data_IF_402329428071
#
_entry.id   IF_402329428071
#
_cell.length_a   1.000
_cell.length_b   1.000
_cell.length_c   1.000
_cell.angle_alpha   90.00
_cell.angle_beta   90.00
_cell.angle_gamma   90.00
#
_symmetry.space_group_name_H-M   'P 1'
#
loop_
_entity.id
_entity.type
_entity.pdbx_description
1 polymer ?
#
# COMPACT_ATOMS: atom_id res chain seq x y z
N UNK A 1 -16.29 31.92 -23.69
CA UNK A 1 -16.21 32.31 -22.32
C UNK A 1 -15.41 31.09 -21.30
N UNK A 2 -16.34 30.56 -20.85
CA UNK A 2 -16.65 29.52 -19.30
C UNK A 2 -15.24 28.69 -19.38
N UNK A 3 -14.44 28.58 -20.21
CA UNK A 3 -13.18 27.85 -20.38
C UNK A 3 -11.77 28.33 -19.77
N UNK A 4 -12.11 29.76 -19.97
CA UNK A 4 -11.16 30.47 -19.49
C UNK A 4 -10.88 30.47 -17.90
N UNK A 5 -12.07 30.84 -17.22
CA UNK A 5 -12.64 30.72 -15.70
C UNK A 5 -12.25 29.64 -15.04
N UNK A 6 -12.16 28.22 -15.88
CA UNK A 6 -12.14 27.18 -15.54
C UNK A 6 -10.33 26.88 -15.33
N UNK A 7 -9.85 27.25 -16.28
CA UNK A 7 -8.71 27.08 -16.57
C UNK A 7 -7.84 28.23 -15.41
N UNK A 8 -7.86 29.22 -15.37
CA UNK A 8 -7.66 30.48 -13.87
C UNK A 8 -7.96 29.76 -12.79
N UNK A 9 -9.16 28.95 -12.52
CA UNK A 9 -9.30 28.48 -11.20
C UNK A 9 -8.27 27.46 -10.86
N UNK A 10 -8.18 26.34 -11.99
CA UNK A 10 -6.76 25.44 -11.75
C UNK A 10 -5.31 26.13 -11.44
N UNK A 11 -5.42 27.39 -12.04
CA UNK A 11 -4.19 27.69 -11.73
C UNK A 11 -4.10 28.38 -10.65
N UNK A 12 -5.37 28.93 -10.28
CA UNK A 12 -5.17 29.97 -8.95
C UNK A 12 -4.83 29.05 -8.21
N UNK A 13 -5.24 27.81 -7.68
CA UNK A 13 -5.04 26.58 -6.85
C UNK A 13 -3.78 26.17 -6.96
N UNK A 14 -3.06 26.03 -7.94
CA UNK A 14 -1.95 25.71 -7.84
C UNK A 14 -1.16 26.64 -7.58
N UNK A 15 -0.84 28.12 -7.79
CA UNK A 15 -0.26 28.79 -7.11
C UNK A 15 -0.24 29.28 -5.97
N UNK A 16 -1.27 28.65 -5.44
CA UNK A 16 -1.71 28.34 -3.50
C UNK A 16 -0.84 27.22 -2.98
N UNK A 17 -0.06 26.10 -3.70
CA UNK A 17 0.70 25.55 -3.19
C UNK A 17 -0.77 23.89 -3.25
N UNK A 18 -2.18 24.21 -3.67
CA UNK A 18 -2.91 23.27 -3.28
C UNK A 18 -3.00 22.35 -4.93
N UNK A 19 -3.07 21.35 -4.40
CA UNK A 19 -2.79 20.13 -5.50
C UNK A 19 -3.90 19.34 -6.19
N UNK A 20 -5.27 19.37 -5.42
CA UNK A 20 -6.65 18.94 -5.71
C UNK A 20 -7.54 19.44 -5.63
N UNK A 21 -9.07 19.74 -5.94
CA UNK A 21 -10.02 20.16 -5.51
C UNK A 21 -11.07 18.85 -5.76
N UNK A 22 -12.37 19.14 -4.67
CA UNK A 22 -13.60 18.34 -5.03
C UNK A 22 -14.47 18.97 -6.63
N UNK A 23 -15.22 18.35 -6.56
CA UNK A 23 -16.48 19.42 -7.75
C UNK A 23 -17.18 20.13 -6.97
N UNK A 24 -17.14 19.99 -5.86
CA UNK A 24 -17.82 20.71 -4.51
C UNK A 24 -17.07 22.43 -4.62
N UNK A 25 -15.93 22.22 -4.48
CA UNK A 25 -15.37 23.18 -4.77
C UNK A 25 -15.35 24.48 -5.59
N UNK A 26 -15.08 23.44 -7.15
CA UNK A 26 -15.25 24.01 -8.44
C UNK A 26 -17.33 24.78 -8.16
N UNK A 27 -17.55 24.42 -7.98
CA UNK A 27 -19.47 24.50 -8.03
C UNK A 27 -19.55 25.75 -7.17
N UNK A 28 -19.11 25.86 -6.00
CA UNK A 28 -18.44 27.22 -5.41
C UNK A 28 -18.54 28.08 -5.65
N UNK A 29 -16.76 28.11 -6.19
CA UNK A 29 -15.72 28.82 -6.56
C UNK A 29 -16.30 30.01 -7.21
N UNK A 30 -17.15 29.24 -8.72
CA UNK A 30 -17.29 29.19 -9.98
C UNK A 30 -18.82 29.79 -10.25
N UNK A 31 -19.75 29.44 -9.03
CA UNK A 31 -21.00 29.60 -8.75
C UNK A 31 -21.51 28.77 -9.91
N UNK A 32 -21.81 27.47 -10.40
CA UNK A 32 -22.05 26.56 -11.14
C UNK A 32 -22.92 25.61 -10.86
N UNK A 33 -24.09 25.24 -11.77
CA UNK A 33 -24.32 23.77 -11.44
C UNK A 33 -23.19 22.82 -11.22
N UNK A 34 -24.37 21.74 -11.23
CA UNK A 34 -23.53 20.46 -10.82
C UNK A 34 -23.01 20.19 -12.56
N UNK A 35 -24.10 20.13 -13.31
CA UNK A 35 -23.34 19.99 -15.08
C UNK A 35 -22.76 20.45 -15.13
N UNK A 36 -22.61 21.95 -15.26
CA UNK A 36 -22.00 22.71 -15.50
C UNK A 36 -20.09 22.53 -15.56
N UNK A 37 -20.34 22.17 -13.93
CA UNK A 37 -18.61 22.00 -13.13
C UNK A 37 -18.46 20.68 -13.61
N UNK A 38 -19.07 19.66 -13.79
CA UNK A 38 -18.47 18.22 -14.51
C UNK A 38 -18.24 17.98 -16.24
N UNK A 39 -18.86 19.27 -16.66
CA UNK A 39 -18.39 19.69 -18.30
C UNK A 39 -17.35 20.14 -18.28
N UNK A 40 -16.70 21.14 -17.33
CA UNK A 40 -15.40 21.77 -17.53
C UNK A 40 -14.64 20.71 -16.89
N UNK A 41 -14.61 20.31 -15.71
CA UNK A 41 -13.57 19.21 -15.20
C UNK A 41 -13.25 18.01 -16.76
N UNK A 42 -14.50 17.56 -17.21
CA UNK A 42 -14.42 17.25 -18.72
C UNK A 42 -13.22 17.34 -19.52
N UNK A 43 -13.66 18.92 -19.88
CA UNK A 43 -13.21 19.75 -20.88
C UNK A 43 -11.20 19.68 -19.92
N UNK A 44 -10.92 19.67 -18.89
CA UNK A 44 -9.86 20.50 -18.50
C UNK A 44 -8.96 18.76 -18.45
N UNK A 45 -9.63 18.10 -18.15
CA UNK A 45 -8.86 16.15 -18.58
C UNK A 45 -8.38 16.09 -19.70
N UNK A 46 -9.63 16.47 -20.52
CA UNK A 46 -9.03 15.90 -21.99
C UNK A 46 -7.86 17.00 -22.40
N UNK A 47 -7.57 18.23 -21.94
CA UNK A 47 -6.62 18.86 -21.82
C UNK A 47 -5.65 18.75 -20.92
N UNK A 48 -5.46 17.40 -20.52
CA UNK A 48 -4.41 16.97 -19.79
C UNK A 48 -4.06 17.67 -18.33
N UNK A 49 -4.87 18.39 -17.56
CA UNK A 49 -4.81 19.91 -16.58
C UNK A 49 -5.04 19.11 -15.46
N UNK A 50 -5.96 17.85 -15.60
CA UNK A 50 -6.95 17.57 -14.32
C UNK A 50 -7.21 16.09 -14.62
N UNK A 51 -6.74 15.71 -13.27
CA UNK A 51 -7.36 13.96 -13.54
C UNK A 51 -8.27 13.75 -12.45
N UNK A 52 -9.34 12.56 -12.57
CA UNK A 52 -10.41 12.16 -11.55
C UNK A 52 -9.81 10.80 -11.08
N UNK A 53 -8.95 10.36 -9.98
CA UNK A 53 -8.84 9.52 -9.52
C UNK A 53 -9.82 8.69 -8.72
N UNK A 54 -10.46 9.77 -8.33
CA UNK A 54 -11.78 9.14 -7.53
C UNK A 54 -13.21 10.31 -7.85
N UNK A 55 -14.12 9.75 -7.69
CA UNK A 55 -15.56 10.40 -8.15
C UNK A 55 -15.59 11.97 -7.18
N UNK A 56 -15.93 12.87 -8.00
CA UNK A 56 -16.05 14.05 -6.75
C UNK A 56 -14.57 14.98 -6.63
N UNK A 57 -13.45 13.57 -6.71
CA UNK A 57 -12.14 14.22 -6.36
C UNK A 57 -11.32 14.53 -7.68
N UNK A 58 -10.60 15.46 -7.42
CA UNK A 58 -9.89 16.18 -8.82
C UNK A 58 -8.46 16.05 -8.54
N UNK A 59 -7.43 15.56 -9.09
CA UNK A 59 -6.00 15.92 -8.89
C UNK A 59 -5.22 17.05 -9.97
N UNK A 60 -4.63 18.16 -9.78
CA UNK A 60 -4.15 19.00 -10.85
C UNK A 60 -3.36 18.55 -11.42
N UNK A 61 -2.76 18.39 -12.52
CA UNK A 61 -1.94 17.79 -13.27
C UNK A 61 -0.74 19.15 -13.55
N UNK A 62 0.35 19.05 -13.23
CA UNK A 62 1.43 19.83 -13.66
C UNK A 62 2.06 19.41 -14.92
N UNK A 63 2.78 20.26 -15.88
CA UNK A 63 3.08 19.78 -17.03
C UNK A 63 4.57 18.76 -17.19
N UNK A 64 5.15 18.38 -15.66
CA UNK A 64 6.00 17.59 -15.51
C UNK A 64 5.05 15.87 -15.33
N UNK A 65 3.61 15.79 -15.10
CA UNK A 65 3.12 14.93 -14.97
C UNK A 65 2.19 14.75 -16.10
N UNK A 66 2.28 15.34 -17.18
CA UNK A 66 1.28 15.44 -18.67
C UNK A 66 1.64 13.65 -18.96
N UNK A 67 2.55 13.17 -19.09
CA UNK A 67 3.26 12.26 -19.55
C UNK A 67 2.48 11.16 -19.00
N UNK A 68 2.34 10.77 -17.39
CA UNK A 68 2.07 10.36 -16.53
C UNK A 68 0.19 10.39 -16.58
N UNK A 69 -0.30 11.55 -16.84
CA UNK A 69 -1.69 11.15 -16.90
C UNK A 69 -2.59 12.09 -15.84
N UNK A 70 -1.75 11.77 -14.34
CA UNK A 70 -2.27 11.41 -12.90
C UNK A 70 -0.93 12.29 -12.34
N UNK A 71 -0.88 12.38 -10.87
CA UNK A 71 -0.08 13.15 -9.84
C UNK A 71 0.55 11.46 -9.66
N UNK A 72 1.99 11.57 -9.31
CA UNK A 72 1.94 10.19 -8.54
C UNK A 72 1.55 9.76 -7.20
N UNK A 73 1.61 8.44 -6.92
CA UNK A 73 0.20 8.44 -5.89
C UNK A 73 0.33 8.64 -4.97
N UNK A 74 1.69 8.75 -4.22
CA UNK A 74 2.08 9.06 -3.09
C UNK A 74 2.16 10.67 -2.77
N UNK A 75 1.59 11.56 -4.01
CA UNK A 75 1.40 12.46 -4.19
C UNK A 75 0.15 12.93 -4.06
N UNK A 76 -1.19 12.45 -4.30
CA UNK A 76 -2.39 12.61 -4.16
C UNK A 76 -3.15 11.38 -2.85
N UNK A 77 -2.54 10.24 -2.46
CA UNK A 77 -3.54 9.50 -1.72
C UNK A 77 -3.83 10.11 -0.60
N UNK A 78 -2.71 10.64 0.19
CA UNK A 78 -2.80 11.39 1.39
C UNK A 78 -4.63 12.29 1.67
N UNK A 79 -4.26 12.94 0.72
CA UNK A 79 -5.16 13.99 0.04
C UNK A 79 -6.99 13.22 0.14
N UNK A 80 -6.56 12.06 -0.59
CA UNK A 80 -8.24 11.23 -1.47
C UNK A 80 -8.56 10.66 0.06
N UNK A 81 -7.42 10.16 0.90
CA UNK A 81 -8.12 8.83 1.87
C UNK A 81 -8.08 10.19 3.19
N UNK A 82 -7.88 11.38 3.19
CA UNK A 82 -8.49 12.57 3.94
C UNK A 82 -9.88 12.92 3.71
N UNK A 83 -10.25 13.12 1.93
CA UNK A 83 -11.33 13.50 1.87
C UNK A 83 -12.13 11.97 1.82
N UNK A 84 -12.06 10.90 1.42
CA UNK A 84 -12.58 9.80 2.21
C UNK A 84 -12.95 9.40 3.45
N UNK A 85 -12.11 9.82 4.31
CA UNK A 85 -12.05 9.57 5.78
C UNK A 85 -11.83 8.53 6.28
N UNK A 86 -10.72 7.33 5.24
CA UNK A 86 -10.24 6.66 5.48
C UNK A 86 -9.11 6.34 6.11
N UNK A 87 -8.66 5.69 7.28
CA UNK A 87 -7.33 5.31 7.54
C UNK A 87 -6.55 4.42 6.58
N UNK A 88 -5.33 4.39 6.20
CA UNK A 88 -4.45 4.24 5.33
C UNK A 88 -3.00 3.70 5.93
N UNK A 89 -2.24 2.99 5.29
CA UNK A 89 -0.73 2.84 5.04
C UNK A 89 -0.32 2.56 3.67
N UNK A 90 0.77 3.00 3.25
CA UNK A 90 0.89 2.12 2.19
C UNK A 90 2.02 1.05 3.13
N UNK A 91 1.53 -0.10 2.13
CA UNK A 91 1.85 -1.37 2.65
C UNK A 91 2.69 -2.22 1.48
N UNK A 92 3.55 -3.66 1.81
CA UNK A 92 3.80 -4.65 0.82
C UNK A 92 4.66 -4.10 0.02
N UNK A 93 4.96 -4.22 -1.53
CA UNK A 93 6.22 -3.67 -2.09
C UNK A 93 6.03 -2.19 -2.26
N UNK A 94 5.47 -1.58 -2.22
CA UNK A 94 4.86 0.06 -2.27
C UNK A 94 6.03 0.41 -0.92
N UNK A 95 5.70 -0.15 -0.19
CA UNK A 95 6.40 0.50 1.48
C UNK A 95 8.15 -0.01 1.31
N UNK A 96 8.00 -1.44 0.73
CA UNK A 96 9.61 -1.84 0.62
C UNK A 96 10.72 -0.76 -0.29
N UNK A 97 9.55 -0.52 -1.04
CA UNK A 97 10.59 0.15 -2.07
C UNK A 97 11.21 2.03 -0.97
N UNK A 98 9.96 2.58 -0.03
CA UNK A 98 10.45 3.08 0.77
C UNK A 98 11.47 3.04 1.45
N UNK A 99 12.16 1.80 1.75
CA UNK A 99 13.26 1.44 2.42
C UNK A 99 14.24 1.06 1.97
N UNK A 100 14.40 1.21 0.38
CA UNK A 100 15.27 0.63 -0.51
C UNK A 100 15.46 -1.04 -0.85
N UNK A 101 14.02 -1.45 -0.38
CA UNK A 101 13.81 -2.95 -0.50
C UNK A 101 13.40 -3.49 -1.25
N UNK A 102 14.03 -2.78 -2.87
CA UNK A 102 13.38 -3.30 -4.26
C UNK A 102 13.90 -2.91 -5.15
N UNK A 103 14.96 -3.95 -5.63
CA UNK A 103 15.41 -3.57 -6.96
C UNK A 103 14.52 -2.80 -8.15
N UNK A 104 13.31 -2.73 -8.22
CA UNK A 104 12.16 -2.39 -9.10
C UNK A 104 11.11 -1.56 -8.80
N UNK A 105 10.92 -0.64 -9.54
CA UNK A 105 9.78 0.35 -9.16
C UNK A 105 8.76 -1.10 -9.16
N UNK A 106 7.52 -0.44 -8.32
CA UNK A 106 6.53 -1.17 -7.94
C UNK A 106 5.33 -0.72 -9.50
N UNK A 107 4.91 -1.53 -10.27
CA UNK A 107 4.10 -0.78 -11.08
C UNK A 107 2.56 -0.76 -10.50
N UNK A 108 2.26 -0.77 -9.10
CA UNK A 108 0.88 -0.63 -8.97
C UNK A 108 1.49 -0.07 -7.18
N UNK A 109 1.22 1.07 -7.16
CA UNK A 109 1.16 1.69 -5.78
C UNK A 109 0.15 0.91 -4.80
N UNK A 110 0.39 0.17 -3.60
CA UNK A 110 -0.20 -0.60 -2.84
C UNK A 110 -0.35 -0.36 -1.36
N UNK A 111 -1.99 -0.49 -1.20
CA UNK A 111 -2.30 0.88 -0.27
C UNK A 111 -3.39 -0.32 1.05
N UNK A 112 -2.95 -0.21 2.00
CA UNK A 112 -3.59 -0.79 3.07
C UNK A 112 -4.81 -0.27 3.77
N UNK A 113 -6.05 -0.69 3.35
CA UNK A 113 -7.16 -0.33 4.14
C UNK A 113 -8.12 -0.90 5.07
N UNK A 114 -9.11 -0.42 5.73
CA UNK A 114 -10.03 -1.10 6.74
C UNK A 114 -10.92 -2.52 5.98
N UNK A 115 -11.13 -2.16 4.89
CA UNK A 115 -12.58 -2.86 3.77
C UNK A 115 -12.26 -3.06 2.20
N UNK A 116 -12.38 -4.02 1.77
CA UNK A 116 -12.06 -4.34 0.03
C UNK A 116 -12.59 -2.88 -0.58
N UNK A 117 -12.06 -2.73 -1.04
CA UNK A 117 -12.32 -1.12 -2.31
C UNK A 117 -11.51 -1.29 -3.73
N UNK A 118 -12.41 -0.75 -4.39
CA UNK A 118 -11.99 -1.11 -6.05
C UNK A 118 -10.64 -0.46 -6.48
N UNK A 119 -9.65 -1.04 -7.15
CA UNK A 119 -8.49 -1.13 -8.08
C UNK A 119 -8.91 0.64 -8.24
N UNK A 120 -7.73 2.17 -8.54
CA UNK A 120 -7.57 3.11 -8.78
C UNK A 120 -6.75 2.78 -10.22
N UNK A 121 -7.28 3.31 -11.77
CA UNK A 121 -6.54 3.96 -12.68
C UNK A 121 -6.80 4.86 -13.02
N UNK A 122 -5.34 5.55 -12.59
CA UNK A 122 -5.16 7.37 -13.24
C UNK A 122 -4.90 7.68 -14.28
N UNK A 123 -4.77 8.02 -15.76
CA UNK A 123 -3.57 7.60 -16.31
C UNK A 123 -2.84 6.49 -16.37
N UNK A 124 -1.73 6.47 -16.49
CA UNK A 124 -0.86 5.34 -16.06
C UNK A 124 -0.40 4.67 -14.78
N UNK A 125 -0.99 5.87 -13.68
CA UNK A 125 -0.97 5.27 -12.16
C UNK A 125 -1.92 4.12 -12.12
N UNK A 126 -1.70 3.37 -11.04
CA UNK A 126 -2.51 1.84 -10.39
C UNK A 126 -1.95 2.21 -8.91
N UNK A 127 -3.45 2.30 -8.51
CA UNK A 127 -3.23 1.51 -7.15
C UNK A 127 -3.95 0.58 -6.57
N UNK A 128 -3.80 -0.19 -6.09
CA UNK A 128 -4.13 -1.61 -5.41
C UNK A 128 -4.50 -0.85 -3.85
N UNK A 129 -5.95 -1.64 -3.36
CA UNK A 129 -5.99 -1.47 -1.91
C UNK A 129 -6.18 -3.11 -1.35
N UNK A 130 -5.94 -3.10 -0.55
CA UNK A 130 -5.82 -4.30 -0.06
C UNK A 130 -6.25 -4.66 1.18
N UNK A 131 -7.26 -4.93 1.93
CA UNK A 131 -7.53 -5.31 2.90
C UNK A 131 -7.45 -5.61 4.57
N UNK A 132 -7.26 -4.97 5.31
CA UNK A 132 -6.82 -5.49 6.06
C UNK A 132 -7.54 -4.96 7.59
N UNK A 133 -8.35 -5.50 8.83
CA UNK A 133 -9.64 -5.36 9.57
C UNK A 133 -8.60 -4.12 10.86
N UNK A 134 -7.57 -4.59 10.99
CA UNK A 134 -6.65 -3.93 12.51
C UNK A 134 -5.90 -3.01 12.07
N UNK A 135 -5.66 -2.20 11.23
CA UNK A 135 -4.91 -1.26 10.33
C UNK A 135 -4.35 -0.10 11.39
N UNK A 136 -5.58 0.08 12.09
CA UNK A 136 -5.20 1.41 13.33
C UNK A 136 -4.26 0.72 14.44
N UNK A 137 -4.11 -0.23 14.37
CA UNK A 137 -2.77 -0.98 15.31
C UNK A 137 -1.38 -1.10 15.06
N UNK A 138 -1.17 -0.58 13.81
CA UNK A 138 -0.52 -1.15 12.79
C UNK A 138 1.26 0.34 12.76
N UNK A 139 1.74 -0.14 13.20
CA UNK A 139 3.15 1.00 13.26
C UNK A 139 3.55 1.25 11.68
N UNK A 140 3.26 2.66 11.77
CA UNK A 140 4.05 3.18 10.21
C UNK A 140 4.95 4.76 10.73
N UNK A 141 5.20 4.90 9.38
CA UNK A 141 6.18 6.24 9.54
C UNK A 141 5.44 7.04 8.11
N UNK A 142 5.67 8.17 8.48
CA UNK A 142 5.66 9.10 7.51
C UNK A 142 6.71 9.57 6.73
N UNK A 143 6.87 9.42 5.49
CA UNK A 143 8.00 9.98 4.44
C UNK A 143 7.72 11.09 3.45
N UNK A 144 8.29 11.81 3.26
CA UNK A 144 7.95 13.40 3.04
C UNK A 144 8.02 13.04 1.35
N UNK A 145 7.03 13.79 0.86
CA UNK A 145 6.95 13.77 -0.74
C UNK A 145 6.80 15.50 -1.09
N UNK A 146 6.71 15.74 -2.16
CA UNK A 146 6.83 17.07 -2.96
C UNK A 146 5.61 18.19 -2.58
N UNK A 147 4.58 16.68 -2.01
CA UNK A 147 3.25 17.30 -2.18
C UNK A 147 2.58 17.18 -0.72
N UNK A 148 3.59 16.85 0.66
CA UNK A 148 3.26 16.67 1.98
C UNK A 148 3.71 15.47 2.36
N UNK A 149 3.18 14.50 2.89
CA UNK A 149 3.56 13.51 3.67
C UNK A 149 3.15 11.98 3.34
N UNK A 150 3.59 10.91 3.16
CA UNK A 150 2.25 9.57 3.08
C UNK A 150 3.01 8.58 3.84
N UNK A 151 2.07 8.25 4.50
CA UNK A 151 1.92 7.29 5.89
C UNK A 151 2.53 6.02 5.31
N UNK A 152 3.68 4.99 5.34
CA UNK A 152 4.15 3.93 5.11
C UNK A 152 4.06 3.07 6.56
N UNK A 153 3.83 1.88 5.94
CA UNK A 153 4.26 0.91 6.78
C UNK A 153 5.65 0.89 7.68
N UNK A 154 6.08 0.31 8.99
CA UNK A 154 7.64 0.26 8.99
C UNK A 154 7.90 -0.96 8.62
N UNK A 155 9.29 -1.09 8.78
CA UNK A 155 9.75 -1.97 8.23
C UNK A 155 9.02 -3.93 8.20
N UNK A 156 9.31 -3.62 9.78
CA UNK A 156 8.20 -5.05 10.44
C UNK A 156 7.19 -5.35 9.95
N UNK A 157 6.33 -4.04 10.07
CA UNK A 157 4.82 -4.12 9.38
C UNK A 157 4.73 -4.33 7.74
N UNK A 158 5.91 -3.95 7.11
CA UNK A 158 6.10 -4.44 5.52
C UNK A 158 6.70 -5.83 5.49
N UNK A 159 7.62 -6.35 6.67
CA UNK A 159 7.62 -7.62 6.55
C UNK A 159 6.11 -8.40 6.68
N UNK A 160 5.72 -8.13 7.81
CA UNK A 160 4.11 -9.51 8.21
C UNK A 160 3.30 -8.77 6.71
N UNK A 161 3.06 -7.96 6.49
CA UNK A 161 2.38 -7.60 5.13
C UNK A 161 3.03 -8.36 4.09
N UNK A 162 3.51 -8.40 3.46
CA UNK A 162 5.12 -9.30 2.69
C UNK A 162 4.07 -10.74 2.72
N UNK A 163 5.12 -11.32 4.18
CA UNK A 163 4.52 -12.81 4.79
C UNK A 163 2.58 -13.59 4.42
N UNK A 164 1.86 -12.19 4.45
CA UNK A 164 0.71 -12.58 4.62
C UNK A 164 -0.23 -12.25 3.08
N UNK A 165 -0.01 -11.92 2.50
CA UNK A 165 -0.25 -11.03 1.39
C UNK A 165 0.48 -11.40 0.14
N UNK A 166 1.07 -12.45 -0.02
CA UNK A 166 2.01 -12.80 -0.91
C UNK A 166 1.50 -12.96 -2.54
N UNK A 167 0.38 -13.19 -2.53
CA UNK A 167 -0.23 -13.01 -4.00
C UNK A 167 -0.44 -10.96 -4.61
N UNK A 168 -0.32 -10.64 -3.71
CA UNK A 168 -0.41 -9.46 -4.19
C UNK A 168 1.57 -9.07 -4.67
N UNK A 169 2.19 -9.75 -3.88
CA UNK A 169 3.60 -9.25 -3.82
C UNK A 169 4.21 -9.87 -4.78
N UNK A 170 3.93 -10.72 -6.39
CA UNK A 170 4.19 -11.61 -7.69
C UNK A 170 4.31 -13.25 -6.72
N UNK A 171 4.26 -13.38 -5.86
CA UNK A 171 4.57 -14.98 -5.12
C UNK A 171 5.46 -14.92 -3.98
N UNK A 172 5.63 -16.29 -3.81
CA UNK A 172 6.42 -16.28 -2.56
C UNK A 172 8.06 -15.79 -2.98
N UNK A 173 8.44 -16.24 -3.95
CA UNK A 173 10.27 -16.12 -4.72
C UNK A 173 10.37 -14.51 -4.02
N UNK A 174 9.63 -13.97 -4.94
CA UNK A 174 9.66 -12.06 -4.80
C UNK A 174 9.75 -12.01 -3.40
N UNK A 175 8.66 -12.12 -2.91
CA UNK A 175 8.61 -12.21 -1.21
C UNK A 175 10.21 -12.61 -0.41
N UNK A 176 10.30 -13.53 -0.54
CA UNK A 176 11.65 -14.00 -0.25
C UNK A 176 12.74 -12.93 -0.41
N UNK A 177 13.08 -12.31 -1.21
CA UNK A 177 13.89 -11.49 -2.10
C UNK A 177 14.15 -10.23 -1.74
N UNK A 178 12.39 -9.62 -1.31
CA UNK A 178 11.90 -8.68 -0.43
C UNK A 178 12.89 -8.31 0.64
N UNK A 179 12.16 -9.09 1.50
CA UNK A 179 12.55 -9.65 2.86
C UNK A 179 13.70 -9.75 3.00
N UNK A 180 14.73 -10.49 2.54
CA UNK A 180 16.26 -10.36 2.64
C UNK A 180 16.60 -9.54 2.47
N UNK A 181 16.56 -7.91 1.94
CA UNK A 181 16.85 -6.60 0.97
C UNK A 181 16.38 -5.76 2.73
N UNK A 182 14.82 -6.36 2.81
CA UNK A 182 14.33 -5.31 3.99
C UNK A 182 15.01 -5.79 5.27
N UNK A 183 15.38 -6.60 5.51
CA UNK A 183 15.98 -7.37 7.09
C UNK A 183 16.94 -6.22 7.54
N UNK A 184 17.77 -5.38 6.72
CA UNK A 184 19.02 -4.51 7.17
C UNK A 184 18.04 -3.49 8.01
N UNK A 185 16.91 -3.35 7.40
CA UNK A 185 15.97 -2.20 7.85
C UNK A 185 15.48 -2.07 8.85
N UNK A 186 15.23 -3.71 9.38
CA UNK A 186 14.29 -4.41 10.48
C UNK A 186 15.27 -4.27 12.05
N UNK A 187 14.37 -3.65 12.97
CA UNK A 187 14.76 -3.36 14.31
C UNK A 187 14.22 -4.40 14.94
N UNK A 188 15.14 -5.43 16.04
CA UNK A 188 14.35 -6.54 16.44
C UNK A 188 13.75 -6.01 17.42
N UNK A 189 13.69 -5.19 18.55
CA UNK A 189 12.90 -4.24 19.36
C UNK A 189 11.64 -3.71 19.12
N UNK A 190 11.10 -3.09 17.86
CA UNK A 190 10.42 -2.90 17.42
C UNK A 190 9.73 -3.96 16.73
N UNK A 191 10.07 -4.87 16.27
CA UNK A 191 9.53 -6.52 15.84
C UNK A 191 8.88 -6.77 17.15
N UNK A 192 9.83 -6.65 18.18
CA UNK A 192 9.00 -7.47 19.55
C UNK A 192 7.45 -6.19 19.66
N UNK A 193 7.86 -5.33 19.64
CA UNK A 193 6.61 -4.34 19.76
C UNK A 193 5.35 -4.67 19.06
N UNK A 194 5.65 -4.85 17.83
CA UNK A 194 4.84 -5.21 16.67
C UNK A 194 4.20 -6.76 17.40
N UNK A 195 4.93 -7.57 17.26
CA UNK A 195 4.08 -8.53 17.82
C UNK A 195 3.67 -8.70 19.13
N UNK A 196 3.65 -8.05 20.23
CA UNK A 196 3.28 -7.75 21.14
C UNK A 196 1.51 -7.20 21.01
N UNK A 197 1.57 -6.09 20.16
CA UNK A 197 0.18 -5.88 19.61
C UNK A 197 -0.34 -6.37 19.06
N UNK A 198 -0.05 -7.38 17.85
CA UNK A 198 -0.44 -8.01 17.02
C UNK A 198 -1.02 -9.23 17.65
N UNK A 199 -2.53 -9.64 17.94
CA UNK A 199 -3.35 -10.70 18.51
C UNK A 199 -3.33 -12.01 17.18
N UNK A 200 -2.90 -11.59 15.87
CA UNK A 200 -2.77 -12.25 14.69
C UNK A 200 -2.22 -13.78 14.59
N UNK A 201 -2.10 -14.34 15.82
CA UNK A 201 -0.80 -15.62 15.62
C UNK A 201 -0.87 -16.12 14.10
N UNK A 202 -1.75 -16.39 13.05
CA UNK A 202 -1.47 -16.98 11.90
C UNK A 202 -0.93 -16.33 10.91
N UNK A 203 -0.41 -14.68 11.09
CA UNK A 203 0.19 -13.57 10.69
C UNK A 203 1.62 -14.00 10.68
N UNK A 204 1.99 -14.18 12.23
CA UNK A 204 3.36 -14.14 13.16
C UNK A 204 3.87 -15.90 12.53
N UNK A 205 3.22 -16.74 12.47
CA UNK A 205 3.61 -18.07 11.96
C UNK A 205 4.55 -18.09 11.20
N UNK A 206 3.52 -17.75 9.44
CA UNK A 206 4.19 -17.25 8.17
C UNK A 206 5.79 -16.08 8.36
N UNK A 207 5.48 -15.43 9.06
CA UNK A 207 6.47 -14.53 9.24
C UNK A 207 7.75 -15.36 9.63
N UNK A 208 7.30 -15.77 10.56
CA UNK A 208 8.50 -16.42 11.50
C UNK A 208 9.24 -17.91 10.47
N UNK A 209 8.76 -18.25 10.13
CA UNK A 209 8.70 -19.16 8.94
C UNK A 209 9.44 -18.93 7.89
N UNK A 210 9.08 -17.81 7.19
CA UNK A 210 9.33 -16.98 6.07
C UNK A 210 11.30 -16.48 6.25
N UNK A 211 11.09 -15.53 7.64
CA UNK A 211 12.06 -15.37 8.15
C UNK A 211 13.66 -16.63 8.32
N UNK A 212 12.93 -18.01 8.71
CA UNK A 212 13.83 -19.06 8.94
C UNK A 212 13.94 -19.07 7.78
N UNK A 213 13.29 -19.50 6.36
CA UNK A 213 13.43 -19.94 5.07
C UNK A 213 14.73 -19.27 4.78
N UNK A 214 14.30 -17.83 5.09
CA UNK A 214 15.78 -16.51 4.30
C UNK A 214 17.13 -16.20 5.08
N UNK A 215 16.96 -17.70 6.21
CA UNK A 215 18.32 -17.43 6.84
C UNK A 215 18.10 -15.92 8.19
N UNK A 216 17.00 -15.77 8.08
CA UNK A 216 17.01 -14.45 9.03
C UNK A 216 16.76 -14.82 10.35
N UNK A 217 17.77 -15.58 10.90
CA UNK A 217 17.08 -16.29 11.83
C UNK A 217 17.06 -15.84 13.52
N UNK A 218 18.00 -14.42 13.70
CA UNK A 218 17.50 -13.89 14.98
C UNK A 218 16.07 -13.41 15.04
N UNK A 219 15.46 -12.82 13.58
CA UNK A 219 14.60 -12.54 13.33
C UNK A 219 12.95 -13.31 13.55
N UNK A 220 13.55 -14.65 12.84
CA UNK A 220 13.11 -15.59 13.42
C UNK A 220 12.92 -16.11 14.72
N UNK A 221 13.88 -15.98 15.86
CA UNK A 221 13.69 -15.64 16.90
C UNK A 221 13.03 -15.57 18.05
N UNK A 222 13.07 -13.75 17.23
CA UNK A 222 12.18 -13.10 17.95
C UNK A 222 10.40 -13.14 18.07
N UNK A 223 10.43 -14.00 16.78
CA UNK A 223 8.72 -14.01 16.36
C UNK A 223 8.28 -15.50 17.51
N UNK A 224 9.46 -16.51 17.15
CA UNK A 224 9.16 -17.95 18.08
C UNK A 224 9.36 -17.75 19.83
N UNK A 225 9.79 -16.55 20.23
CA UNK A 225 9.60 -16.19 21.25
C UNK A 225 8.61 -15.80 21.60
N UNK A 226 7.62 -14.71 20.60
CA UNK A 226 6.44 -13.95 21.23
C UNK A 226 5.52 -15.06 20.62
N UNK A 227 5.59 -16.27 19.85
CA UNK A 227 4.27 -17.76 20.16
C UNK A 227 4.60 -18.44 20.99
N UNK A 228 5.82 -18.58 21.87
CA UNK A 228 5.81 -19.28 22.90
C UNK A 228 4.45 -18.89 24.00
N UNK A 229 4.10 -17.79 23.94
CA UNK A 229 3.46 -17.86 24.89
C UNK A 229 1.93 -17.49 24.78
N UNK A 230 1.95 -18.37 23.60
CA UNK A 230 0.35 -18.33 22.67
C UNK A 230 0.14 -19.56 22.17
N UNK A 231 -0.80 -20.84 22.47
CA UNK A 231 -1.40 -21.72 22.02
C UNK A 231 -1.91 -21.14 20.19
N UNK A 232 -1.19 -21.97 19.58
CA UNK A 232 -1.69 -21.74 17.91
C UNK A 232 -1.73 -23.21 17.25
N UNK A 233 -2.63 -22.96 16.13
CA UNK A 233 -2.95 -24.09 15.26
C UNK A 233 -2.03 -24.42 13.94
N UNK A 234 -2.23 -25.19 13.54
CA UNK A 234 -1.61 -25.19 12.03
C UNK A 234 -2.30 -24.22 11.18
N UNK A 235 -1.97 -23.76 10.03
CA UNK A 235 -2.19 -22.86 9.11
C UNK A 235 -1.24 -23.13 7.89
N UNK A 236 -1.85 -23.07 6.79
CA UNK A 236 -1.17 -22.59 5.07
C UNK A 236 0.10 -21.51 5.65
N UNK A 237 0.81 -21.65 4.66
CA UNK A 237 2.47 -20.98 4.53
C UNK A 237 1.33 -19.65 3.46
N UNK A 238 0.82 -20.05 2.34
CA UNK A 238 -0.38 -18.91 1.50
C UNK A 238 -1.31 -19.00 1.52
N UNK A 239 -2.43 -17.86 1.98
CA UNK A 239 -3.79 -18.11 2.54
C UNK A 239 -4.41 -18.49 1.44
N UNK A 240 -5.48 -19.06 1.24
CA UNK A 240 -6.48 -19.53 0.47
C UNK A 240 -6.11 -19.77 -1.18
N UNK A 241 -4.95 -20.62 -0.86
CA UNK A 241 -4.18 -21.65 -1.89
C UNK A 241 -5.16 -22.83 -1.22
N UNK A 242 -5.78 -23.91 -1.70
CA UNK A 242 -6.42 -24.99 -1.66
C UNK A 242 -4.93 -26.05 -1.09
N UNK A 243 -5.20 -26.68 -0.33
CA UNK A 243 -4.13 -27.56 0.09
C UNK A 243 -4.79 -28.74 -0.22
N UNK A 244 -3.89 -29.31 -1.76
CA UNK A 244 -4.39 -30.46 -2.85
C UNK A 244 -3.34 -31.63 -1.56
N UNK A 245 -4.59 -32.70 -1.88
CA UNK A 245 -4.05 -33.90 -1.31
C UNK A 245 -3.37 -34.75 -1.40
N UNK A 246 -2.67 -35.48 -0.50
CA UNK A 246 -0.81 -36.05 -0.58
C UNK A 246 -0.21 -35.24 -0.08
N UNK A 247 0.44 -35.77 1.17
CA UNK A 247 1.89 -34.96 2.36
C UNK A 247 1.73 -33.96 1.79
N UNK A 248 1.82 -32.47 1.65
CA UNK A 248 2.59 -31.37 1.74
C UNK A 248 3.18 -31.28 2.99
N UNK A 249 4.36 -30.36 2.80
CA UNK A 249 5.75 -30.48 3.95
C UNK A 249 4.58 -29.91 4.58
N UNK A 250 5.34 -30.42 6.12
CA UNK A 250 5.29 -29.76 7.37
C UNK A 250 5.95 -29.10 7.81
N UNK A 251 6.29 -28.10 8.49
CA UNK A 251 6.91 -27.07 9.38
C UNK A 251 6.57 -27.40 10.53
N UNK A 252 7.04 -28.10 11.33
CA UNK A 252 6.45 -28.50 13.00
C UNK A 252 7.02 -27.34 13.70
N UNK A 253 7.90 -26.49 13.81
CA UNK A 253 8.26 -25.13 14.46
C UNK A 253 6.78 -24.69 14.62
N UNK A 254 6.70 -23.85 12.96
CA UNK A 254 5.62 -22.96 12.77
C UNK A 254 4.30 -23.45 13.09
N UNK A 255 4.22 -24.43 12.65
CA UNK A 255 2.87 -25.44 12.58
C UNK A 255 2.54 -24.56 10.89
N UNK A 256 3.49 -24.99 9.94
CA UNK A 256 3.12 -24.28 9.08
C UNK A 256 3.11 -25.80 7.71
N UNK A 257 1.99 -25.41 7.21
CA UNK A 257 1.61 -26.90 5.81
C UNK A 257 2.24 -25.35 4.88
N UNK A 258 3.51 -26.53 4.00
CA UNK A 258 4.22 -25.66 2.68
C UNK A 258 3.06 -26.14 1.65
N UNK A 259 1.93 -25.40 1.16
CA UNK A 259 1.22 -25.30 0.43
C UNK A 259 1.94 -24.66 -1.32
N UNK A 260 2.93 -24.26 -1.03
CA UNK A 260 3.68 -23.19 -2.31
C UNK A 260 5.20 -23.86 -2.25
N UNK A 261 5.76 -24.05 -3.04
CA UNK A 261 6.90 -24.00 -2.88
C UNK A 261 7.58 -22.83 -3.22
N UNK A 262 8.81 -22.45 -2.09
CA UNK A 262 9.96 -21.15 -2.20
C UNK A 262 11.01 -21.47 -3.43
N UNK A 263 11.32 -21.21 -4.34
CA UNK A 263 11.98 -21.33 -5.70
C UNK A 263 12.81 -20.34 -5.04
N UNK A 264 14.01 -20.83 -4.73
CA UNK A 264 15.40 -20.21 -3.90
C UNK A 264 16.14 -20.34 -4.93
N UNK A 265 16.39 -18.97 -6.03
CA UNK A 265 17.36 -18.90 -7.04
C UNK A 265 18.53 -19.08 -6.26
N UNK A 266 19.03 -20.05 -5.91
CA UNK A 266 20.35 -20.57 -5.08
C UNK A 266 20.87 -22.02 -6.46
#
# INVERSE_FOLDING_TARGET
MSSMKAHNFVNHLATQGQHYFTTDDMIQALDLSRINAWALIRRLGKKGMVATPYQGFHVIIPPEFQRLGCLPPDQFIPDLMHYLKIPYYVGLLSAAQYYGASHQQAQVFQIIVPKNRNKIRCGNVRIEFIARKNITEMPTKNFNTPKGYVSVSTPETTALDLANYPMHCGGLSNVVTVLEELAEQIQPEALINLTNQLHATPQLQRLGFLFEATQLDELAEVIENSLKKRTFRTVALVPKIATQGSEMPFNKRWKIIENEIIESDL
#
